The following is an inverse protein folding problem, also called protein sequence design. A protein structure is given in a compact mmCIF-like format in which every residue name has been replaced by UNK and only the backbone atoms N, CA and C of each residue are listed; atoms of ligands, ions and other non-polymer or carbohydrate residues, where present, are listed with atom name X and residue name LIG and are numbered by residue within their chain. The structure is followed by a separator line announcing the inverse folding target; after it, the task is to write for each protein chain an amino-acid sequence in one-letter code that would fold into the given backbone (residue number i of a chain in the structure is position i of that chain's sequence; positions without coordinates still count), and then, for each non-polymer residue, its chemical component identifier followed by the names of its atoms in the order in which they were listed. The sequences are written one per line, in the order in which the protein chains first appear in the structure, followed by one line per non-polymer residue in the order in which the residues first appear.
data_IF_826997535737
#
_entry.id   IF_826997535737
#
_cell.length_a   1.000
_cell.length_b   1.000
_cell.length_c   1.000
_cell.angle_alpha   90.00
_cell.angle_beta   90.00
_cell.angle_gamma   90.00
#
_symmetry.space_group_name_H-M   'P 1'
#
loop_
_entity.id
_entity.type
_entity.pdbx_description
1 polymer ?
#
# COMPACT_ATOMS: atom_id res chain seq x y z
N UNK A 1 10.96 -41.16 -9.03
CA UNK A 1 11.23 -39.61 -9.83
C UNK A 1 10.44 -38.28 -9.03
N UNK A 2 10.47 -37.54 -8.77
CA UNK A 2 9.16 -36.13 -8.14
C UNK A 2 9.26 -34.96 -9.15
N UNK A 3 8.00 -34.68 -9.08
CA UNK A 3 7.64 -33.20 -9.89
C UNK A 3 6.85 -32.43 -8.75
N UNK A 4 7.50 -31.12 -8.91
CA UNK A 4 6.53 -30.44 -8.29
C UNK A 4 5.59 -29.22 -8.96
N UNK A 5 4.27 -29.10 -8.47
CA UNK A 5 3.46 -28.18 -9.23
C UNK A 5 3.08 -27.33 -7.92
N UNK A 6 2.98 -25.64 -9.04
CA UNK A 6 2.14 -24.66 -8.52
C UNK A 6 0.94 -24.71 -8.73
N UNK A 7 0.08 -25.15 -8.01
CA UNK A 7 -1.46 -24.40 -7.74
C UNK A 7 -1.83 -24.00 -6.68
N UNK A 8 -2.96 -23.05 -6.77
CA UNK A 8 -3.36 -23.05 -5.44
C UNK A 8 -5.21 -22.74 -5.21
N UNK A 9 -5.62 -23.57 -4.37
CA UNK A 9 -7.09 -23.76 -4.44
C UNK A 9 -7.91 -22.94 -3.26
N UNK A 10 -9.08 -22.03 -3.73
CA UNK A 10 -9.61 -21.62 -2.83
C UNK A 10 -10.30 -22.85 -1.65
N UNK A 11 -10.92 -22.71 -0.52
CA UNK A 11 -11.34 -23.29 0.42
C UNK A 11 -12.95 -24.08 -0.09
N UNK A 12 -13.45 -23.00 -1.41
CA UNK A 12 -14.56 -23.73 -1.86
C UNK A 12 -14.72 -24.58 -2.71
N UNK A 13 -12.86 -24.94 -3.43
CA UNK A 13 -12.36 -25.97 -4.21
C UNK A 13 -12.08 -27.01 -4.07
N UNK A 14 -12.38 -27.85 -2.46
CA UNK A 14 -12.38 -28.51 -2.23
C UNK A 14 -12.49 -29.99 -3.50
N UNK A 15 -13.31 -29.95 -3.84
CA UNK A 15 -13.71 -31.45 -4.65
C UNK A 15 -12.70 -31.29 -6.11
N UNK A 16 -12.83 -30.11 -6.49
CA UNK A 16 -11.74 -29.38 -8.03
C UNK A 16 -10.68 -30.27 -7.43
N UNK A 17 -9.92 -29.93 -5.98
CA UNK A 17 -8.99 -29.96 -5.66
C UNK A 17 -8.98 -31.95 -5.43
N UNK A 18 -9.61 -32.64 -4.95
CA UNK A 18 -9.30 -33.68 -4.58
C UNK A 18 -9.72 -34.24 -6.13
N UNK A 19 -10.59 -34.06 -7.12
CA UNK A 19 -10.62 -34.52 -8.73
C UNK A 19 -9.02 -34.30 -9.45
N UNK A 20 -8.67 -33.18 -9.11
CA UNK A 20 -7.16 -32.81 -9.34
C UNK A 20 -6.28 -34.13 -8.58
N UNK A 21 -6.05 -34.15 -7.66
CA UNK A 21 -5.26 -35.52 -7.28
C UNK A 21 -5.63 -36.59 -7.97
N UNK A 22 -6.77 -37.08 -7.86
CA UNK A 22 -7.64 -38.56 -8.82
C UNK A 22 -6.71 -38.54 -10.45
N UNK A 23 -6.99 -37.13 -11.06
CA UNK A 23 -6.49 -37.21 -12.53
C UNK A 23 -4.80 -37.52 -12.30
N UNK A 24 -3.87 -36.99 -11.36
CA UNK A 24 -3.06 -37.04 -11.56
C UNK A 24 -2.20 -38.67 -10.99
N UNK A 25 -3.15 -38.98 -9.64
CA UNK A 25 -2.53 -40.43 -9.69
C UNK A 25 -3.35 -41.64 -10.99
N UNK A 26 -4.40 -41.43 -11.83
CA UNK A 26 -4.39 -42.35 -12.66
C UNK A 26 -3.46 -42.07 -14.12
N UNK A 27 -2.20 -41.13 -13.73
CA UNK A 27 -1.36 -40.44 -14.84
C UNK A 27 -0.36 -41.13 -14.08
N UNK A 28 0.02 -42.21 -12.83
CA UNK A 28 1.12 -42.10 -12.42
C UNK A 28 1.67 -41.66 -11.62
N UNK A 29 1.16 -39.94 -11.18
CA UNK A 29 1.69 -39.44 -10.47
C UNK A 29 0.87 -39.18 -9.03
N UNK A 30 1.38 -39.42 -7.59
CA UNK A 30 0.83 -39.75 -6.41
C UNK A 30 1.06 -38.44 -5.21
N UNK A 31 0.13 -37.58 -4.88
CA UNK A 31 0.74 -36.88 -4.18
C UNK A 31 0.94 -37.33 -2.59
N UNK A 32 2.40 -36.56 -2.30
CA UNK A 32 3.31 -37.03 -1.30
C UNK A 32 3.17 -35.83 -0.03
N UNK A 33 2.39 -34.43 -0.08
CA UNK A 33 2.07 -33.54 0.54
C UNK A 33 2.91 -32.08 -0.11
N UNK A 34 2.76 -31.19 0.67
CA UNK A 34 3.45 -30.03 0.42
C UNK A 34 4.95 -29.54 0.79
N UNK A 35 5.52 -28.98 0.10
CA UNK A 35 6.80 -28.21 0.45
C UNK A 35 6.53 -26.42 -0.16
N UNK A 36 7.55 -25.95 -0.98
CA UNK A 36 7.29 -24.89 -1.98
C UNK A 36 5.89 -24.86 -2.51
N UNK A 37 5.88 -26.10 -3.20
CA UNK A 37 4.55 -26.31 -4.22
C UNK A 37 4.01 -27.48 -3.61
N UNK A 38 2.98 -28.34 -4.82
CA UNK A 38 2.54 -29.65 -4.55
C UNK A 38 3.40 -30.71 -4.99
N UNK A 39 4.14 -31.40 -4.21
CA UNK A 39 5.19 -32.64 -4.68
C UNK A 39 4.08 -33.98 -4.82
N UNK A 40 4.80 -34.11 -6.28
CA UNK A 40 4.18 -35.37 -6.41
C UNK A 40 5.13 -36.63 -6.98
N UNK A 41 4.89 -37.67 -6.42
CA UNK A 41 6.22 -39.04 -7.00
C UNK A 41 5.74 -39.83 -7.83
N UNK A 42 6.74 -40.03 -9.12
CA UNK A 42 5.97 -41.08 -10.08
C UNK A 42 5.98 -42.85 -8.96
N UNK A 43 4.57 -43.00 -9.64
CA UNK A 43 4.43 -44.74 -9.42
C UNK A 43 3.42 -45.29 -10.89
N UNK A 44 3.13 -46.51 -10.34
CA UNK A 44 1.81 -47.07 -11.20
C UNK A 44 0.85 -45.92 -11.32
N UNK A 45 0.24 -46.19 -12.58
CA UNK A 45 -1.51 -45.74 -13.14
C UNK A 45 -2.26 -46.46 -12.29
N UNK A 46 -3.15 -45.35 -11.03
CA UNK A 46 -4.13 -46.08 -10.70
C UNK A 46 -4.97 -45.35 -9.88
N UNK A 47 -6.63 -45.95 -10.32
CA UNK A 47 -7.32 -44.88 -9.65
C UNK A 47 -7.56 -45.12 -8.03
N UNK A 48 -7.39 -43.67 -7.63
CA UNK A 48 -7.25 -43.32 -6.08
C UNK A 48 -8.87 -42.57 -6.05
N UNK A 49 -9.14 -42.68 -4.73
CA UNK A 49 -10.40 -41.84 -4.00
C UNK A 49 -9.61 -40.90 -3.27
N UNK A 50 -9.64 -39.70 -3.59
CA UNK A 50 -8.68 -38.47 -2.97
C UNK A 50 -10.28 -37.73 -2.24
N UNK A 51 -10.13 -37.15 -0.79
CA UNK A 51 -11.14 -36.02 -0.52
C UNK A 51 -10.32 -35.41 0.31
N UNK A 52 -10.59 -34.00 -0.17
CA UNK A 52 -10.00 -32.97 0.61
C UNK A 52 -10.94 -31.98 1.30
N UNK A 53 -10.59 -31.59 3.04
CA UNK A 53 -11.50 -31.75 4.10
C UNK A 53 -11.10 -30.28 4.69
N UNK A 54 -11.34 -28.99 4.61
CA UNK A 54 -11.20 -27.77 5.33
C UNK A 54 -11.18 -27.99 6.92
N UNK A 55 -9.92 -28.21 7.94
CA UNK A 55 -10.23 -28.21 9.40
C UNK A 55 -9.77 -26.77 10.00
N UNK A 56 -11.28 -26.59 10.55
CA UNK A 56 -11.46 -24.78 11.00
C UNK A 56 -10.39 -24.63 12.18
N UNK A 57 -10.11 -25.63 12.70
CA UNK A 57 -9.41 -24.94 13.57
C UNK A 57 -7.43 -25.43 13.06
N UNK A 58 -7.11 -25.97 12.03
CA UNK A 58 -5.78 -25.27 11.47
C UNK A 58 -6.26 -23.60 10.96
N UNK A 59 -4.54 -23.51 11.01
CA UNK A 59 -4.47 -21.96 11.07
C UNK A 59 -3.78 -21.38 9.51
N UNK A 60 -3.56 -20.63 9.24
CA UNK A 60 -3.40 -19.82 7.35
C UNK A 60 -1.67 -19.85 7.71
N UNK A 61 -0.97 -19.76 8.79
CA UNK A 61 0.91 -20.32 8.64
C UNK A 61 0.99 -21.20 8.90
N UNK A 62 -0.05 -22.45 9.43
CA UNK A 62 0.30 -24.22 9.24
C UNK A 62 1.44 -24.54 8.27
N UNK A 63 2.34 -25.05 8.07
CA UNK A 63 3.31 -24.99 7.00
C UNK A 63 3.44 -26.57 7.13
N UNK A 64 2.76 -27.30 7.96
CA UNK A 64 2.94 -29.04 8.33
C UNK A 64 1.72 -29.31 9.47
N UNK A 65 1.51 -30.10 9.35
CA UNK A 65 0.24 -30.86 10.06
C UNK A 65 0.64 -30.38 11.07
N UNK A 66 -0.39 -29.86 12.48
CA UNK A 66 -0.27 -29.37 14.00
C UNK A 66 -0.55 -30.92 14.34
N UNK A 67 -0.81 -31.05 16.00
CA UNK A 67 -1.16 -31.65 16.56
C UNK A 67 -2.94 -32.44 16.31
N UNK A 68 -3.54 -31.08 16.21
CA UNK A 68 -4.73 -31.34 16.33
C UNK A 68 -5.23 -31.90 14.87
N UNK A 69 -4.43 -31.57 13.66
CA UNK A 69 -4.73 -32.33 12.28
C UNK A 69 -4.30 -34.03 12.22
N UNK A 70 -3.27 -33.86 12.66
CA UNK A 70 -2.91 -35.45 13.10
C UNK A 70 -3.93 -36.04 14.31
N UNK A 71 -4.49 -35.56 15.36
CA UNK A 71 -5.43 -36.07 16.08
C UNK A 71 -6.95 -36.35 15.28
N UNK A 72 -7.21 -35.34 14.58
CA UNK A 72 -8.04 -35.34 13.48
C UNK A 72 -8.28 -36.63 12.44
N UNK A 73 -6.85 -36.76 12.31
CA UNK A 73 -6.72 -37.29 11.23
C UNK A 73 -6.73 -38.88 11.49
N UNK A 74 -6.03 -38.88 12.99
CA UNK A 74 -6.30 -40.51 13.83
C UNK A 74 -8.08 -40.85 13.22
N UNK A 75 -8.79 -40.38 14.00
CA UNK A 75 -10.17 -40.68 13.64
C UNK A 75 -10.67 -40.66 12.44
N UNK A 76 -10.29 -40.35 11.48
CA UNK A 76 -10.07 -40.50 9.99
C UNK A 76 -10.07 -41.76 9.72
N UNK A 77 -8.58 -41.91 9.90
CA UNK A 77 -8.18 -43.72 9.64
C UNK A 77 -8.96 -44.36 10.02
N UNK A 78 -9.50 -44.59 11.03
CA UNK A 78 -10.38 -45.67 12.11
C UNK A 78 -11.81 -45.43 11.25
N UNK A 79 -12.27 -44.81 10.24
CA UNK A 79 -13.46 -44.21 9.19
C UNK A 79 -12.65 -44.67 8.13
N UNK A 80 -11.96 -45.64 7.45
CA UNK A 80 -11.39 -45.92 6.40
C UNK A 80 -10.86 -45.21 5.76
N UNK A 81 -10.00 -44.05 6.26
CA UNK A 81 -9.44 -42.93 5.10
C UNK A 81 -7.72 -42.87 5.59
N UNK A 82 -6.83 -42.66 4.65
CA UNK A 82 -5.60 -42.55 5.06
C UNK A 82 -5.23 -40.86 4.65
N UNK A 83 -4.42 -40.70 5.82
CA UNK A 83 -4.21 -39.42 6.09
C UNK A 83 -2.81 -39.04 5.20
N UNK A 84 -2.90 -37.75 3.90
CA UNK A 84 -1.80 -37.65 3.33
C UNK A 84 -0.81 -36.82 3.95
N UNK A 85 -1.60 -35.44 4.21
CA UNK A 85 -0.91 -34.12 4.58
C UNK A 85 -1.82 -32.94 4.68
N UNK A 86 -1.26 -32.54 5.58
CA UNK A 86 -1.92 -30.90 5.75
C UNK A 86 -1.00 -29.90 5.61
N UNK A 87 -1.61 -29.30 5.00
CA UNK A 87 -1.34 -27.54 5.08
C UNK A 87 -2.54 -26.23 5.21
N UNK A 88 -1.77 -25.08 5.65
CA UNK A 88 -3.14 -24.18 6.32
C UNK A 88 -4.20 -24.79 6.76
N UNK A 89 -5.82 -24.53 6.14
CA UNK A 89 -6.75 -25.43 6.46
C UNK A 89 -7.01 -27.17 5.96
N UNK A 90 -6.70 -27.09 4.93
CA UNK A 90 -6.68 -28.18 4.08
C UNK A 90 -6.27 -29.66 5.29
N UNK A 91 -6.82 -30.53 4.86
CA UNK A 91 -6.31 -31.66 5.30
C UNK A 91 -6.85 -32.96 3.76
N UNK A 92 -5.46 -33.72 3.47
CA UNK A 92 -6.00 -34.16 2.04
C UNK A 92 -5.92 -36.02 2.44
N UNK A 93 -7.14 -36.41 2.11
CA UNK A 93 -7.34 -37.94 2.48
C UNK A 93 -7.39 -39.14 1.40
N UNK A 94 -6.81 -40.27 1.34
CA UNK A 94 -6.80 -41.32 0.48
C UNK A 94 -7.88 -42.40 1.08
N UNK A 95 -8.74 -42.41 0.10
CA UNK A 95 -9.53 -43.66 0.55
C UNK A 95 -8.67 -45.29 1.01
N UNK A 96 -8.86 -45.88 1.59
CA UNK A 96 -8.10 -47.03 2.00
C UNK A 96 -9.54 -48.20 2.42
N UNK A 97 -10.63 -47.79 2.57
CA UNK A 97 -11.52 -48.91 2.95
C UNK A 97 -12.71 -48.89 1.63
N UNK A 98 -13.36 -49.67 0.99
CA UNK A 98 -14.53 -49.43 0.00
C UNK A 98 -15.47 -48.48 0.75
N UNK A 99 -15.96 -49.08 1.85
CA UNK A 99 -17.07 -48.92 2.98
C UNK A 99 -16.65 -47.45 4.03
N UNK A 100 -15.68 -47.21 3.29
CA UNK A 100 -15.34 -45.73 4.38
C UNK A 100 -16.61 -44.69 4.63
N UNK A 101 -16.57 -44.10 5.39
CA UNK A 101 -18.15 -43.35 5.91
C UNK A 101 -17.60 -41.49 5.33
N UNK A 102 -18.41 -40.79 5.34
CA UNK A 102 -18.23 -39.08 4.79
C UNK A 102 -17.28 -38.98 5.79
N UNK A 103 -16.59 -38.38 5.78
CA UNK A 103 -15.23 -37.48 6.92
C UNK A 103 -15.98 -36.51 7.68
N UNK A 104 -17.09 -35.91 7.29
CA UNK A 104 -17.99 -34.83 7.56
C UNK A 104 -19.10 -34.90 7.09
N UNK A 105 -20.19 -34.19 7.80
CA UNK A 105 -21.35 -34.23 7.29
C UNK A 105 -21.53 -32.86 6.21
N UNK A 106 -22.63 -32.92 5.74
CA UNK A 106 -22.62 -31.59 4.36
C UNK A 106 -22.97 -30.15 4.95
N UNK A 107 -23.78 -30.17 5.75
CA UNK A 107 -24.29 -28.80 6.76
C UNK A 107 -22.64 -28.42 7.39
N UNK A 108 -21.69 -29.41 8.31
CA UNK A 108 -20.56 -29.02 8.55
C UNK A 108 -18.95 -28.51 7.78
N UNK A 109 -19.58 -29.24 7.19
CA UNK A 109 -18.53 -29.12 5.83
C UNK A 109 -18.71 -27.41 4.79
N UNK A 110 -20.06 -27.14 4.88
CA UNK A 110 -20.27 -25.80 4.38
C UNK A 110 -20.07 -24.90 5.43
N UNK A 111 -20.34 -24.78 6.87
CA UNK A 111 -19.71 -23.73 7.93
C UNK A 111 -18.50 -23.74 7.63
N UNK A 112 -17.72 -25.19 7.53
CA UNK A 112 -15.87 -24.84 7.56
C UNK A 112 -15.58 -24.33 6.89
N UNK A 113 -16.22 -24.34 5.14
CA UNK A 113 -15.34 -23.72 3.85
C UNK A 113 -16.01 -22.43 4.20
N UNK A 114 -16.96 -21.88 4.48
CA UNK A 114 -17.15 -20.38 4.84
C UNK A 114 -16.39 -19.29 5.43
N UNK A 115 -16.75 -20.54 7.04
CA UNK A 115 -15.29 -19.73 8.02
C UNK A 115 -14.12 -19.50 7.28
N UNK A 116 -13.36 -20.66 6.54
CA UNK A 116 -12.24 -20.44 6.13
C UNK A 116 -12.41 -19.27 5.27
N UNK A 117 -13.69 -19.74 4.22
CA UNK A 117 -13.17 -18.15 2.93
C UNK A 117 -13.34 -16.81 3.45
N UNK A 118 -13.86 -16.82 4.77
CA UNK A 118 -14.36 -15.49 5.14
C UNK A 118 -13.06 -15.00 6.17
N UNK A 119 -12.86 -15.76 6.82
CA UNK A 119 -11.09 -15.76 7.55
C UNK A 119 -10.12 -15.21 6.90
N UNK A 120 -10.04 -15.61 5.60
CA UNK A 120 -8.90 -15.70 4.70
C UNK A 120 -8.88 -14.60 4.03
N UNK A 121 -10.51 -14.16 3.34
CA UNK A 121 -10.57 -13.15 2.94
C UNK A 121 -10.05 -11.63 4.05
N UNK A 122 -10.84 -11.97 5.35
CA UNK A 122 -10.56 -11.07 6.20
C UNK A 122 -9.02 -10.53 6.50
N UNK A 123 -8.48 -11.52 6.41
CA UNK A 123 -6.94 -11.42 6.86
C UNK A 123 -6.33 -10.52 5.86
N UNK A 124 -6.63 -11.21 4.10
CA UNK A 124 -6.16 -10.49 3.37
C UNK A 124 -6.55 -8.57 3.27
N UNK A 125 -7.67 -8.45 3.41
CA UNK A 125 -7.89 -7.21 2.80
C UNK A 125 -8.40 -6.35 4.56
N UNK A 126 -8.14 -7.21 6.11
CA UNK A 126 -8.64 -6.16 6.59
C UNK A 126 -6.98 -5.58 6.97
N UNK A 127 -5.62 -5.61 7.05
CA UNK A 127 -4.64 -4.78 6.68
C UNK A 127 -4.43 -4.17 5.64
N UNK A 128 -4.95 -4.38 4.26
CA UNK A 128 -4.88 -3.45 3.40
C UNK A 128 -5.78 -2.41 3.65
N UNK A 129 -6.53 -2.68 4.08
CA UNK A 129 -8.15 -1.56 4.79
C UNK A 129 -6.97 -0.14 5.39
N UNK A 130 -7.04 -1.12 6.87
CA UNK A 130 -6.60 -0.26 7.79
C UNK A 130 -5.01 0.41 7.47
N UNK A 131 -4.49 -0.04 6.65
CA UNK A 131 -3.02 0.78 6.24
C UNK A 131 -3.09 1.94 5.09
N UNK A 132 -4.34 1.80 4.35
CA UNK A 132 -4.47 2.46 3.23
C UNK A 132 -5.63 3.45 4.10
N UNK A 133 -6.34 3.25 4.56
CA UNK A 133 -7.45 4.25 5.81
C UNK A 133 -6.51 4.79 6.13
N UNK A 134 -5.30 4.66 6.75
CA UNK A 134 -4.64 5.54 7.43
C UNK A 134 -3.73 6.25 6.65
N UNK A 135 -3.27 5.61 5.31
CA UNK A 135 -2.68 6.83 4.66
C UNK A 135 -3.43 7.23 3.77
N UNK A 136 -4.42 7.42 3.25
CA UNK A 136 -5.62 8.22 2.92
C UNK A 136 -5.99 9.26 4.22
N UNK A 137 -6.19 8.64 5.27
CA UNK A 137 -6.47 10.03 6.51
C UNK A 137 -5.06 10.78 6.66
N UNK A 138 -3.95 10.89 6.69
CA UNK A 138 -2.64 11.40 6.38
C UNK A 138 -2.66 12.15 4.79
N UNK A 139 -2.71 11.89 4.28
CA UNK A 139 -2.87 12.41 2.75
C UNK A 139 -4.18 13.44 3.10
N UNK A 140 -5.28 13.23 3.31
CA UNK A 140 -6.05 14.33 3.30
C UNK A 140 -6.30 15.22 4.49
N UNK A 141 -5.65 14.53 5.91
CA UNK A 141 -6.07 15.46 6.71
C UNK A 141 -5.03 16.75 7.32
N UNK A 142 -3.38 15.58 7.03
CA UNK A 142 -2.55 15.77 7.94
C UNK A 142 -1.07 16.82 6.28
N UNK A 143 -1.19 16.18 5.33
CA UNK A 143 -0.08 16.26 4.68
C UNK A 143 -0.76 16.52 3.26
N UNK A 144 -2.13 17.35 2.88
CA UNK A 144 -2.63 17.53 1.69
C UNK A 144 -1.47 17.82 0.63
N UNK A 145 -1.34 19.22 0.74
CA UNK A 145 -0.32 20.08 -0.06
C UNK A 145 0.92 19.13 -0.45
N UNK A 146 1.38 18.50 0.19
CA UNK A 146 3.07 17.61 -0.55
C UNK A 146 2.41 16.73 -0.87
N UNK A 147 1.32 16.11 -0.42
CA UNK A 147 0.38 14.99 -1.18
C UNK A 147 0.10 15.12 -2.48
N UNK A 148 -0.77 15.77 -2.64
CA UNK A 148 -1.23 16.37 -3.96
C UNK A 148 -0.23 16.66 -5.12
N UNK A 149 0.96 17.29 -4.21
CA UNK A 149 1.86 17.94 -5.50
C UNK A 149 2.79 16.48 -6.05
N UNK A 150 2.88 15.84 -5.58
CA UNK A 150 3.75 14.29 -5.86
C UNK A 150 2.22 13.03 -6.86
N UNK A 151 2.92 12.92 -7.94
CA UNK A 151 2.42 11.89 -8.56
C UNK A 151 2.15 10.58 -8.13
N UNK A 152 3.84 10.21 -7.10
CA UNK A 152 3.87 8.92 -6.35
C UNK A 152 2.32 9.03 -5.82
N UNK A 153 2.07 9.89 -4.88
CA UNK A 153 1.20 9.64 -4.11
C UNK A 153 0.03 9.30 -4.40
N UNK A 154 -0.13 10.64 -5.50
CA UNK A 154 -1.42 10.18 -6.39
C UNK A 154 -2.17 8.60 -6.56
N UNK A 155 -0.95 8.11 -7.16
CA UNK A 155 -0.38 6.72 -7.97
C UNK A 155 -0.85 5.69 -6.44
N UNK A 156 -0.97 6.04 -5.52
CA UNK A 156 -0.06 4.71 -4.48
C UNK A 156 -1.78 5.06 -3.97
N UNK A 157 -2.91 6.27 -4.38
CA UNK A 157 -3.99 6.21 -3.95
C UNK A 157 -5.01 6.11 -4.22
N UNK A 158 -4.34 5.78 -6.02
CA UNK A 158 -5.93 5.54 -7.04
C UNK A 158 -5.28 3.93 -7.03
N UNK A 159 -4.29 3.60 -6.88
CA UNK A 159 -3.80 1.76 -6.44
C UNK A 159 -4.57 1.50 -5.39
N UNK A 160 -4.52 2.14 -4.23
CA UNK A 160 -5.02 1.73 -3.32
C UNK A 160 -6.68 1.20 -3.49
N UNK A 161 -7.37 2.47 -4.01
CA UNK A 161 -8.92 2.54 -4.30
C UNK A 161 -9.16 1.14 -5.38
N UNK A 162 -8.21 0.52 -6.30
CA UNK A 162 -8.63 -0.54 -7.50
C UNK A 162 -8.15 -1.62 -6.48
N UNK A 163 -7.61 -1.40 -5.78
CA UNK A 163 -7.30 -2.59 -4.82
C UNK A 163 -8.64 -3.07 -4.03
N UNK A 164 -9.13 -1.98 -3.55
CA UNK A 164 -10.07 -2.34 -2.16
C UNK A 164 -11.49 -2.28 -3.55
N UNK A 165 -11.17 -1.84 -4.79
CA UNK A 165 -12.80 -2.88 -5.72
C UNK A 165 -12.33 -3.78 -5.77
N UNK A 166 -11.34 -4.55 -6.36
CA UNK A 166 -11.09 -6.10 -6.45
C UNK A 166 -11.63 -6.65 -5.32
N UNK A 167 -10.71 -6.33 -3.90
CA UNK A 167 -11.41 -6.82 -2.57
C UNK A 167 -12.56 -7.30 -2.63
N UNK A 168 -13.65 -5.90 -2.49
CA UNK A 168 -15.35 -5.98 -2.36
C UNK A 168 -15.94 -6.90 -3.65
N UNK A 169 -15.30 -6.90 -4.77
CA UNK A 169 -15.91 -7.55 -6.01
C UNK A 169 -15.58 -9.03 -5.21
N UNK A 170 -14.26 -9.25 -4.54
CA UNK A 170 -13.76 -11.10 -4.25
C UNK A 170 -14.94 -11.18 -3.21
N UNK A 171 -15.30 -10.46 -2.29
CA UNK A 171 -16.05 -10.59 -1.29
C UNK A 171 -17.78 -10.64 -2.05
N UNK A 172 -18.48 -10.24 -2.77
CA UNK A 172 -19.18 -10.29 -3.87
C UNK A 172 -19.72 -11.93 -4.14
N UNK A 173 -18.65 -12.01 -5.13
CA UNK A 173 -18.43 -13.33 -5.29
C UNK A 173 -18.89 -14.61 -4.33
N UNK A 174 -18.14 -14.04 -3.05
CA UNK A 174 -18.22 -15.29 -1.99
C UNK A 174 -19.10 -15.26 -1.28
N UNK A 175 -20.06 -14.20 -0.88
CA UNK A 175 -21.53 -13.40 -1.13
C UNK A 175 -22.69 -14.24 -2.00
N UNK A 176 -22.34 -14.23 -3.39
CA UNK A 176 -23.10 -15.14 -4.17
C UNK A 176 -23.11 -16.19 -3.87
N UNK A 177 -22.06 -17.18 -3.85
CA UNK A 177 -21.37 -18.55 -3.76
C UNK A 177 -22.60 -19.11 -2.52
N UNK A 178 -22.44 -18.19 -1.60
CA UNK A 178 -22.60 -18.25 0.02
C UNK A 178 -24.52 -18.57 -0.44
N UNK A 179 -25.54 -17.46 -0.89
CA UNK A 179 -26.17 -18.21 -0.94
C UNK A 179 -27.16 -18.64 -1.93
N UNK A 180 -25.89 -19.10 -3.08
CA UNK A 180 -26.49 -20.31 -4.11
C UNK A 180 -26.15 -21.64 -3.02
N UNK A 181 -24.90 -21.93 -2.39
CA UNK A 181 -24.59 -22.65 -1.80
C UNK A 181 -25.92 -23.08 -0.82
N UNK A 182 -26.21 -22.18 0.14
CA UNK A 182 -27.22 -22.56 0.79
C UNK A 182 -28.61 -22.67 0.75
N UNK A 183 -28.63 -22.66 -0.78
CA UNK A 183 -30.36 -22.99 -1.10
C UNK A 183 -30.03 -24.39 -1.88
N UNK A 184 -29.08 -24.40 -1.98
CA UNK A 184 -28.75 -26.15 -2.64
C UNK A 184 -28.50 -27.81 -1.23
N UNK A 185 -28.40 -26.72 -0.21
CA UNK A 185 -28.12 -27.72 1.20
C UNK A 185 -29.68 -28.55 1.34
N UNK A 186 -29.68 -29.91 1.69
CA UNK A 186 -30.64 -30.65 2.03
C UNK A 186 -31.25 -31.43 1.01
N UNK A 187 -30.99 -30.94 -0.50
CA UNK A 187 -31.71 -30.86 -1.46
C UNK A 187 -30.49 -32.43 -2.42
N UNK A 188 -29.36 -31.96 -3.07
CA UNK A 188 -28.78 -32.29 -3.50
C UNK A 188 -26.84 -32.42 -2.93
N UNK A 189 -26.21 -33.64 -3.16
CA UNK A 189 -24.52 -32.75 -2.43
C UNK A 189 -24.23 -31.68 -3.24
N UNK A 190 -23.89 -31.27 -2.70
CA UNK A 190 -23.27 -29.84 -3.14
C UNK A 190 -21.43 -30.27 -3.24
N UNK A 191 -21.63 -29.75 -4.58
CA UNK A 191 -19.84 -29.86 -5.47
C UNK A 191 -19.20 -28.61 -4.80
N UNK A 192 -18.19 -28.77 -4.46
CA UNK A 192 -17.33 -27.47 -3.85
C UNK A 192 -16.13 -27.30 -4.95
N UNK A 193 -16.48 -26.61 -6.03
CA UNK A 193 -15.35 -26.06 -6.87
C UNK A 193 -16.00 -25.76 -8.23
N UNK A 194 -15.15 -25.99 -9.14
CA UNK A 194 -15.47 -25.96 -11.13
C UNK A 194 -15.32 -27.16 -11.94
N UNK A 195 -16.88 -27.28 -12.43
CA UNK A 195 -16.10 -28.54 -13.69
C UNK A 195 -15.79 -28.34 -14.73
N UNK A 196 -14.76 -29.16 -15.23
CA UNK A 196 -14.42 -28.78 -16.70
C UNK A 196 -13.09 -28.69 -16.55
N UNK A 197 -12.86 -27.59 -17.73
CA UNK A 197 -12.04 -26.84 -18.32
C UNK A 197 -11.69 -26.17 -16.89
N UNK A 198 -12.63 -25.39 -16.52
CA UNK A 198 -12.30 -24.11 -15.69
C UNK A 198 -11.42 -24.49 -14.18
N UNK A 199 -11.67 -26.22 -13.84
CA UNK A 199 -11.08 -26.35 -12.73
C UNK A 199 -9.49 -26.68 -12.68
N UNK A 200 -9.06 -26.18 -13.78
CA UNK A 200 -7.44 -25.92 -14.38
C UNK A 200 -7.11 -24.64 -14.23
N UNK A 201 -7.72 -24.13 -14.71
CA UNK A 201 -7.66 -22.76 -15.12
C UNK A 201 -8.00 -21.44 -14.15
N UNK A 202 -8.64 -21.78 -13.66
CA UNK A 202 -9.24 -20.62 -11.87
C UNK A 202 -8.13 -20.84 -10.95
N UNK A 203 -7.67 -22.13 -10.74
CA UNK A 203 -6.73 -21.88 -9.25
C UNK A 203 -5.18 -21.27 -9.66
N UNK A 204 -5.12 -21.41 -11.37
CA UNK A 204 -3.89 -21.26 -11.81
C UNK A 204 -4.16 -19.52 -11.56
N UNK A 205 -4.97 -18.81 -12.92
CA UNK A 205 -5.17 -17.31 -12.33
C UNK A 205 -5.25 -16.60 -11.24
N UNK A 206 -6.32 -17.63 -10.14
CA UNK A 206 -5.70 -16.78 -9.03
C UNK A 206 -4.50 -16.68 -8.48
N UNK A 207 -3.72 -17.78 -8.23
CA UNK A 207 -2.34 -17.84 -8.00
C UNK A 207 -1.85 -16.93 -8.74
N UNK A 208 -1.89 -16.26 -9.91
CA UNK A 208 -1.16 -15.15 -10.67
C UNK A 208 -1.99 -13.93 -10.05
N UNK A 209 -3.63 -13.57 -10.09
CA UNK A 209 -3.88 -12.44 -9.25
C UNK A 209 -3.57 -12.27 -7.71
N UNK A 210 -3.26 -13.46 -6.60
CA UNK A 210 -2.65 -13.26 -5.45
C UNK A 210 -1.11 -13.15 -5.68
N UNK A 211 -0.56 -13.15 -6.58
CA UNK A 211 0.86 -12.91 -6.48
C UNK A 211 1.19 -11.21 -6.93
N UNK A 212 0.16 -10.67 -8.15
CA UNK A 212 0.13 -9.76 -8.45
C UNK A 212 0.48 -8.28 -7.57
N UNK A 213 -0.30 -8.84 -6.54
CA UNK A 213 0.27 -7.03 -5.36
C UNK A 213 1.53 -6.92 -5.02
N UNK A 214 2.01 -8.55 -5.10
CA UNK A 214 3.35 -8.47 -4.65
C UNK A 214 4.64 -7.83 -6.04
N UNK A 215 3.87 -8.29 -6.71
CA UNK A 215 5.02 -7.88 -8.21
C UNK A 215 4.45 -6.49 -8.35
N UNK A 216 3.41 -5.89 -8.15
CA UNK A 216 3.17 -4.76 -8.45
C UNK A 216 4.04 -3.74 -7.73
N UNK A 217 3.79 -3.81 -6.21
CA UNK A 217 4.68 -3.41 -4.96
C UNK A 217 6.03 -3.62 -5.01
N UNK A 218 6.95 -4.68 -6.02
CA UNK A 218 7.96 -4.76 -6.75
C UNK A 218 8.10 -3.51 -7.54
N UNK A 219 7.07 -3.48 -8.87
CA UNK A 219 7.34 -2.40 -9.44
C UNK A 219 7.29 -1.10 -8.92
N UNK A 220 6.55 -0.74 -8.22
CA UNK A 220 6.32 0.53 -7.33
C UNK A 220 7.51 0.87 -6.85
N UNK A 221 8.52 -0.06 -6.07
CA UNK A 221 9.74 -0.04 -5.40
C UNK A 221 10.67 0.60 -6.52
N UNK A 222 11.08 -0.36 -7.31
CA UNK A 222 11.56 0.03 -8.82
C UNK A 222 11.40 1.17 -9.38
N UNK A 223 9.72 1.79 -9.59
CA UNK A 223 9.51 2.97 -9.83
C UNK A 223 10.22 4.50 -8.83
N UNK A 224 10.40 3.88 -7.47
CA UNK A 224 10.85 4.56 -6.16
C UNK A 224 12.59 4.49 -6.82
N UNK A 225 13.21 3.92 -7.59
CA UNK A 225 14.80 3.95 -7.89
C UNK A 225 15.41 5.46 -8.62
N UNK A 226 14.34 6.41 -8.63
CA UNK A 226 15.22 7.48 -8.96
C UNK A 226 15.54 8.05 -7.79
N UNK A 227 15.15 7.57 -6.64
CA UNK A 227 15.68 7.66 -5.25
C UNK A 227 16.38 6.80 -4.45
N UNK A 228 17.21 6.98 -4.01
CA UNK A 228 18.50 5.81 -3.60
C UNK A 228 17.82 5.40 -2.51
N UNK A 229 16.99 5.77 -1.14
CA UNK A 229 15.99 5.72 -0.55
C UNK A 229 14.79 4.42 -1.17
N UNK A 230 14.51 4.20 -2.03
CA UNK A 230 13.84 3.17 -2.55
C UNK A 230 14.35 1.64 -3.11
N UNK A 231 16.13 2.29 -3.64
CA UNK A 231 16.89 0.96 -3.38
C UNK A 231 17.03 0.25 -1.94
N UNK A 232 16.60 0.70 -1.14
CA UNK A 232 17.19 0.20 0.03
C UNK A 232 15.76 -1.11 0.70
N UNK A 233 14.83 0.19 0.17
CA UNK A 233 13.41 -0.51 0.67
C UNK A 233 13.15 -1.53 -0.19
N UNK A 234 13.70 -1.60 -1.48
CA UNK A 234 13.29 -2.59 -2.31
C UNK A 234 13.99 -4.39 -2.14
N UNK A 235 15.28 -3.71 -1.76
CA UNK A 235 15.94 -4.73 -1.60
C UNK A 235 15.50 -5.63 -0.49
N UNK A 236 15.18 -4.81 0.79
CA UNK A 236 14.74 -5.43 1.44
C UNK A 236 13.35 -5.97 1.65
N UNK A 237 12.37 -5.54 1.10
CA UNK A 237 11.30 -6.36 0.30
C UNK A 237 11.83 -7.83 -0.50
N UNK A 238 12.98 -7.81 -1.07
CA UNK A 238 13.41 -9.06 -1.64
C UNK A 238 13.76 -10.21 -0.60
N UNK A 239 14.24 -9.59 0.24
CA UNK A 239 15.19 -10.28 1.21
C UNK A 239 13.90 -11.03 2.09
N UNK A 240 12.83 -10.12 2.66
CA UNK A 240 11.20 -10.52 2.95
C UNK A 240 10.79 -11.79 2.23
N UNK A 241 11.01 -11.34 0.94
CA UNK A 241 9.91 -12.18 0.07
C UNK A 241 10.54 -13.86 0.00
N UNK A 242 12.01 -13.59 -0.18
CA UNK A 242 12.84 -14.89 0.24
C UNK A 242 13.17 -15.87 1.55
N UNK A 243 12.79 -15.04 2.32
CA UNK A 243 12.62 -15.68 3.80
C UNK A 243 11.34 -16.53 3.65
N UNK A 244 9.95 -15.52 3.53
CA UNK A 244 8.89 -16.24 3.74
C UNK A 244 9.01 -17.65 2.75
N UNK A 245 9.48 -17.76 1.20
CA UNK A 245 9.80 -18.66 0.25
C UNK A 245 10.41 -19.55 1.53
N UNK A 246 11.80 -19.63 2.09
CA UNK A 246 12.46 -20.73 2.60
C UNK A 246 11.39 -21.41 3.74
N UNK A 247 10.82 -20.33 4.93
CA UNK A 247 9.80 -21.29 5.63
C UNK A 247 9.32 -21.90 5.12
N UNK A 248 8.18 -21.66 3.88
CA UNK A 248 7.34 -22.76 3.42
C UNK A 248 8.14 -23.98 2.67
N UNK A 249 9.20 -23.29 2.05
CA UNK A 249 9.86 -24.02 1.42
C UNK A 249 10.62 -25.65 2.58
N UNK A 250 10.92 -25.34 3.94
CA UNK A 250 11.87 -25.72 5.13
C UNK A 250 10.40 -26.21 6.07
N UNK A 251 9.39 -26.36 5.98
CA UNK A 251 8.13 -26.55 6.65
C UNK A 251 8.24 -26.58 8.09
N UNK A 252 9.20 -24.70 8.27
CA UNK A 252 9.09 -24.26 9.82
C UNK A 252 7.73 -24.12 10.29
N UNK A 253 7.68 -24.68 11.66
CA UNK A 253 6.57 -25.01 12.38
C UNK A 253 5.89 -22.96 12.41
N UNK A 254 4.47 -23.33 12.90
CA UNK A 254 4.37 -22.09 13.21
C UNK A 254 4.82 -20.85 14.33
N UNK A 255 4.91 -21.76 15.57
CA UNK A 255 5.75 -20.59 16.20
C UNK A 255 7.53 -20.09 15.69
N UNK A 256 8.19 -21.37 14.99
CA UNK A 256 9.40 -21.31 14.53
C UNK A 256 9.19 -20.00 13.58
N UNK A 257 8.11 -20.13 12.49
CA UNK A 257 7.85 -19.64 11.10
C UNK A 257 7.83 -17.27 11.74
N UNK A 258 7.06 -17.70 12.92
CA UNK A 258 6.62 -16.23 13.82
C UNK A 258 8.13 -15.72 14.57
N UNK A 259 8.84 -16.08 15.05
CA UNK A 259 9.85 -16.33 15.83
C UNK A 259 10.86 -15.38 14.90
N UNK A 260 10.79 -16.56 13.88
CA UNK A 260 12.14 -15.95 12.77
C UNK A 260 11.49 -15.10 12.18
N UNK A 261 9.91 -14.60 11.53
CA UNK A 261 9.33 -13.35 11.18
C UNK A 261 10.06 -11.94 11.57
N UNK A 262 9.68 -12.19 14.01
CA UNK A 262 10.44 -11.45 14.64
C UNK A 262 11.60 -10.93 14.11
N UNK A 263 12.46 -11.64 14.20
CA UNK A 263 13.98 -11.65 14.16
C UNK A 263 14.47 -10.92 12.90
N UNK A 264 14.06 -11.75 11.77
CA UNK A 264 13.96 -10.97 10.90
C UNK A 264 13.76 -9.42 10.78
N UNK A 265 12.61 -8.97 10.91
CA UNK A 265 12.19 -7.61 11.46
C UNK A 265 13.02 -6.78 12.40
N UNK A 266 13.53 -7.08 13.39
CA UNK A 266 14.58 -6.76 14.06
C UNK A 266 15.75 -6.28 13.42
N UNK A 267 16.35 -7.04 12.97
CA UNK A 267 17.63 -7.17 12.10
C UNK A 267 17.17 -5.97 10.97
N UNK A 268 16.49 -6.38 9.68
CA UNK A 268 15.94 -5.04 9.04
C UNK A 268 15.78 -3.90 9.47
N UNK A 269 15.30 -3.38 10.74
CA UNK A 269 14.79 -2.15 10.61
C UNK A 269 15.96 -1.53 11.06
N UNK A 270 17.19 -1.76 11.73
CA UNK A 270 18.45 -1.20 11.80
C UNK A 270 19.17 -0.83 10.75
N UNK A 271 19.08 -1.94 9.56
CA UNK A 271 19.95 -2.07 8.54
C UNK A 271 19.56 -1.09 7.18
N UNK A 272 17.66 -0.58 7.23
CA UNK A 272 17.27 0.19 6.68
C UNK A 272 17.36 1.50 7.25
N UNK A 273 17.38 1.64 8.39
CA UNK A 273 17.41 3.15 9.24
C UNK A 273 18.75 3.43 8.38
N UNK A 274 20.01 2.30 8.96
CA UNK A 274 21.55 3.17 8.83
C UNK A 274 21.46 3.22 7.37
N UNK A 275 21.05 2.20 5.85
CA UNK A 275 20.99 2.88 4.65
C UNK A 275 20.51 3.77 4.53
N UNK A 276 19.59 4.18 5.02
CA UNK A 276 18.77 5.57 4.68
C UNK A 276 19.80 6.62 5.51
N UNK A 277 20.35 7.13 6.37
CA UNK A 277 20.90 7.38 7.44
C UNK A 277 22.29 7.87 6.38
N UNK A 278 22.90 6.84 5.82
CA UNK A 278 24.12 6.77 5.00
C UNK A 278 23.47 7.41 3.49
N UNK A 279 22.73 7.26 3.03
CA UNK A 279 21.95 8.12 2.08
C UNK A 279 21.63 9.85 1.76
N UNK A 280 20.72 9.84 3.10
CA UNK A 280 20.90 11.46 3.30
C UNK A 280 22.06 12.15 3.57
N UNK A 281 22.57 10.86 4.36
CA UNK A 281 24.52 12.20 4.85
C UNK A 281 25.07 12.83 3.03
N UNK A 282 24.99 11.64 2.18
CA UNK A 282 25.56 11.85 1.10
C UNK A 282 24.89 12.86 0.13
N UNK A 283 23.79 12.92 0.18
CA UNK A 283 22.84 14.41 -0.27
C UNK A 283 23.22 15.29 0.41
N UNK A 284 23.31 15.63 1.45
CA UNK A 284 23.42 16.88 2.00
C UNK A 284 25.17 17.27 1.83
N UNK A 285 25.87 16.21 1.66
CA UNK A 285 27.23 16.52 1.65
C UNK A 285 27.17 17.02 -0.47
N UNK A 286 26.13 16.64 -1.42
CA UNK A 286 26.31 16.71 -2.78
C UNK A 286 24.98 17.65 -3.01
N UNK A 287 24.99 18.45 -2.06
CA UNK A 287 24.02 19.71 -3.05
C UNK A 287 24.51 20.57 -4.05
N UNK A 288 23.92 20.01 -5.15
CA UNK A 288 24.23 20.54 -6.31
C UNK A 288 24.45 22.25 -6.77
N UNK A 289 25.63 22.82 -6.94
CA UNK A 289 25.44 24.36 -7.06
C UNK A 289 24.74 24.96 -8.47
N UNK A 290 23.69 23.48 -9.00
CA UNK A 290 22.93 24.59 -10.09
C UNK A 290 21.36 25.07 -9.40
N UNK A 291 21.20 23.92 -8.46
CA UNK A 291 19.79 24.53 -7.56
C UNK A 291 19.71 26.19 -7.55
N UNK A 292 20.94 26.42 -6.70
CA UNK A 292 20.99 27.70 -5.67
C UNK A 292 21.62 28.38 -7.06
N UNK A 293 21.28 28.97 -7.96
CA UNK A 293 21.24 30.24 -9.15
C UNK A 293 20.55 30.91 -8.37
N UNK A 294 20.64 31.75 -7.27
CA UNK A 294 19.99 32.88 -7.16
C UNK A 294 19.83 34.08 -8.20
N UNK A 295 18.34 33.92 -8.78
CA UNK A 295 18.26 34.71 -9.84
C UNK A 295 17.93 36.38 -9.48
N UNK A 296 19.53 36.66 -8.97
CA UNK A 296 19.05 38.90 -8.95
C UNK A 296 18.27 39.56 -10.16
N UNK A 297 16.72 39.44 -9.60
CA UNK A 297 16.33 40.52 -10.87
C UNK A 297 16.41 41.88 -10.20
N UNK A 298 17.37 42.36 -10.70
CA UNK A 298 17.60 43.95 -10.02
C UNK A 298 16.38 44.99 -10.97
N UNK A 299 15.78 45.66 -10.03
CA UNK A 299 14.90 46.41 -9.94
C UNK A 299 15.48 47.37 -9.61
N UNK A 300 15.49 48.57 -9.88
CA UNK A 300 16.22 49.81 -9.26
C UNK A 300 14.72 50.58 -8.36
N UNK A 301 15.69 50.65 -7.43
CA UNK A 301 15.30 51.46 -5.88
C UNK A 301 14.75 50.24 -4.88
N UNK A 302 15.19 49.36 -4.60
CA UNK A 302 15.18 48.52 -3.62
C UNK A 302 15.10 47.40 -4.01
N UNK A 303 16.36 46.28 -3.58
CA UNK A 303 16.54 44.99 -4.51
C UNK A 303 15.85 44.13 -4.32
N UNK A 304 15.11 43.54 -4.93
CA UNK A 304 14.09 42.59 -4.67
C UNK A 304 15.05 41.19 -5.27
N UNK A 305 15.30 40.07 -4.65
CA UNK A 305 15.81 38.79 -4.69
C UNK A 305 14.99 37.83 -4.88
N UNK A 306 14.60 37.29 -5.86
CA UNK A 306 13.86 35.37 -5.81
C UNK A 306 14.73 34.68 -6.66
N UNK A 307 14.93 33.78 -5.04
CA UNK A 307 15.65 32.06 -5.43
C UNK A 307 14.40 31.39 -5.34
N UNK A 308 15.22 30.83 -6.79
CA UNK A 308 13.99 29.44 -6.59
C UNK A 308 14.45 28.08 -6.40
N UNK A 309 14.16 27.61 -4.87
CA UNK A 309 14.19 26.23 -3.95
C UNK A 309 14.58 25.41 -4.89
N UNK A 310 12.81 24.81 -5.02
CA UNK A 310 12.20 24.05 -5.45
C UNK A 310 10.63 23.93 -6.74
N UNK A 311 11.03 23.18 -7.57
CA UNK A 311 9.91 23.01 -8.03
C UNK A 311 8.91 21.39 -8.18
N UNK A 312 7.77 21.52 -7.91
CA UNK A 312 7.39 20.11 -7.69
C UNK A 312 6.02 19.80 -8.26
N UNK A 313 5.83 18.89 -8.90
CA UNK A 313 4.24 18.84 -9.94
C UNK A 313 3.75 17.12 -10.11
N UNK A 314 2.68 17.49 -9.77
CA UNK A 314 1.89 16.73 -10.51
C UNK A 314 0.28 16.43 -11.52
N UNK A 315 0.26 15.59 -11.88
CA UNK A 315 -0.94 15.88 -12.93
C UNK A 315 -2.44 16.64 -11.96
N UNK A 316 -2.44 17.26 -10.90
CA UNK A 316 -3.63 17.60 -10.27
C UNK A 316 -2.65 19.26 -9.71
N UNK A 317 -1.90 19.54 -9.65
CA UNK A 317 -1.31 20.27 -9.24
C UNK A 317 0.32 20.90 -9.26
N UNK A 318 0.87 22.33 -9.41
CA UNK A 318 1.81 22.43 -9.38
C UNK A 318 2.33 23.20 -8.48
N UNK A 319 3.61 22.65 -7.63
CA UNK A 319 3.64 23.95 -6.25
C UNK A 319 5.30 24.49 -6.46
N UNK A 320 5.83 25.61 -6.53
CA UNK A 320 6.92 26.15 -6.53
C UNK A 320 7.12 26.87 -5.07
N UNK A 321 8.38 26.55 -4.40
CA UNK A 321 8.82 27.15 -3.71
C UNK A 321 10.10 27.93 -3.78
N UNK A 322 9.90 29.50 -3.50
CA UNK A 322 10.53 31.01 -3.74
C UNK A 322 10.88 31.38 -2.43
N UNK A 323 12.29 31.61 -2.21
CA UNK A 323 12.53 32.56 -1.27
C UNK A 323 12.36 33.99 -1.92
N UNK A 324 12.23 34.64 -1.31
CA UNK A 324 12.21 36.40 -1.86
C UNK A 324 13.03 37.39 -0.93
N UNK A 325 13.76 37.81 -1.21
CA UNK A 325 14.58 39.23 -0.47
C UNK A 325 14.29 40.12 -0.42
N UNK A 326 13.78 41.06 0.04
CA UNK A 326 13.39 42.31 0.24
C UNK A 326 14.48 43.17 0.72
N UNK A 327 15.06 44.32 0.26
CA UNK A 327 16.72 44.79 0.64
C UNK A 327 16.14 46.49 1.11
N UNK A 328 15.82 46.50 2.44
CA UNK A 328 15.56 47.75 2.95
C UNK A 328 17.03 49.09 2.32
N UNK A 329 16.74 50.15 2.46
CA UNK A 329 17.37 51.50 2.54
C UNK A 329 18.34 51.50 3.56
N UNK A 330 18.35 50.54 4.98
CA UNK A 330 19.33 50.78 5.46
C UNK A 330 19.72 49.71 5.92
N UNK A 331 20.17 48.55 5.02
CA UNK A 331 20.83 47.51 4.80
C UNK A 331 20.49 46.22 5.54
N UNK A 332 19.23 46.15 6.00
CA UNK A 332 18.49 45.17 6.49
C UNK A 332 17.77 44.67 5.56
N UNK A 333 17.64 43.18 5.54
CA UNK A 333 16.90 42.48 4.47
C UNK A 333 15.94 41.32 4.89
N UNK A 334 14.87 41.73 4.67
CA UNK A 334 13.79 40.84 4.56
C UNK A 334 13.32 39.60 3.87
N UNK A 335 13.14 38.52 4.37
CA UNK A 335 13.32 37.18 3.69
C UNK A 335 11.76 36.86 3.77
N UNK A 336 10.99 36.24 2.67
CA UNK A 336 10.00 35.33 2.58
C UNK A 336 10.07 34.19 2.18
N UNK A 337 9.45 33.42 2.70
CA UNK A 337 9.33 31.82 2.52
C UNK A 337 7.87 31.84 1.34
N UNK A 338 7.80 32.21 0.01
CA UNK A 338 6.61 32.18 -0.63
C UNK A 338 6.32 30.71 -1.34
N UNK A 339 5.37 30.01 -1.03
CA UNK A 339 4.67 29.16 -1.89
C UNK A 339 4.21 29.03 -2.79
N UNK A 340 3.50 28.95 -3.73
CA UNK A 340 2.97 28.68 -5.06
C UNK A 340 2.32 27.70 -5.95
N UNK A 341 1.09 27.55 -5.39
CA UNK A 341 0.15 26.43 -6.30
C UNK A 341 -0.36 26.63 -7.06
N UNK A 342 -0.39 25.92 -8.22
CA UNK A 342 -1.22 26.42 -9.35
C UNK A 342 -2.23 25.22 -9.78
N UNK A 343 -3.37 25.21 -10.00
CA UNK A 343 -4.23 24.46 -10.43
C UNK A 343 -5.92 24.12 -10.87
N UNK A 344 -6.12 23.39 -12.04
CA UNK A 344 -6.97 23.73 -12.75
C UNK A 344 -7.90 23.73 -11.81
N UNK A 345 -8.32 23.45 -10.69
CA UNK A 345 -9.11 23.07 -9.40
C UNK A 345 -9.53 23.92 -8.51
N UNK A 346 -10.18 24.98 -8.60
CA UNK A 346 -10.22 25.82 -7.30
C UNK A 346 -10.28 24.87 -6.13
N UNK A 347 -11.00 23.84 -6.01
CA UNK A 347 -11.52 22.77 -4.54
C UNK A 347 -10.27 22.80 -3.79
N UNK A 348 -8.78 22.16 -4.79
CA UNK A 348 -8.00 21.83 -4.44
C UNK A 348 -7.18 22.73 -3.76
N UNK A 349 -7.11 24.34 -4.14
CA UNK A 349 -6.69 25.93 -3.91
C UNK A 349 -7.02 26.33 -2.56
N UNK A 350 -8.78 25.99 -2.77
CA UNK A 350 -9.90 26.28 -1.19
C UNK A 350 -8.96 25.30 -0.15
N UNK A 351 -9.15 24.09 -0.75
CA UNK A 351 -8.65 22.66 0.84
C UNK A 351 -7.24 23.32 0.93
N UNK A 352 -6.23 23.56 0.47
CA UNK A 352 -4.63 23.58 0.38
C UNK A 352 -5.06 25.12 1.46
N UNK A 353 -5.47 25.97 1.50
CA UNK A 353 -5.50 27.50 1.95
C UNK A 353 -6.01 27.38 3.20
N UNK A 354 -7.07 26.51 3.44
CA UNK A 354 -8.01 25.96 4.42
C UNK A 354 -6.99 25.07 5.43
N UNK A 355 -5.69 24.27 5.09
CA UNK A 355 -4.85 23.67 5.42
C UNK A 355 -3.93 24.15 6.10
N UNK A 356 -3.12 24.81 5.66
CA UNK A 356 -1.98 25.65 5.70
C UNK A 356 -2.68 26.93 6.08
N UNK A 357 -3.57 28.12 5.67
CA UNK A 357 -4.24 28.78 6.72
C UNK A 357 -4.54 28.61 7.89
N UNK A 358 -4.51 27.31 8.33
CA UNK A 358 -4.56 27.48 9.65
C UNK A 358 -4.28 28.45 10.62
N UNK A 359 -4.95 29.02 11.23
CA UNK A 359 -4.26 30.47 12.03
C UNK A 359 -4.20 31.99 11.76
N UNK A 360 -4.98 31.73 10.40
CA UNK A 360 -4.80 33.30 9.68
C UNK A 360 -6.23 33.46 9.80
N UNK A 361 -6.46 34.98 9.93
CA UNK A 361 -7.76 35.47 10.13
C UNK A 361 -8.60 35.91 8.80
N UNK A 362 -9.72 35.54 8.84
CA UNK A 362 -10.21 36.48 7.09
C UNK A 362 -10.44 38.23 7.27
N UNK A 363 -9.27 38.64 6.64
CA UNK A 363 -8.99 40.16 6.30
C UNK A 363 -9.54 40.78 5.24
N UNK A 364 -9.59 41.70 5.14
CA UNK A 364 -10.49 42.96 4.05
C UNK A 364 -9.09 43.08 2.77
N UNK A 365 -7.43 42.21 3.20
CA UNK A 365 -6.81 42.46 2.38
C UNK A 365 -6.97 42.06 1.29
N UNK A 366 -8.24 41.04 0.34
CA UNK A 366 -8.14 40.60 -1.02
C UNK A 366 -8.40 41.88 -1.49
N UNK A 367 -8.97 42.97 -1.46
CA UNK A 367 -9.02 44.22 -2.54
C UNK A 367 -7.31 44.67 -2.27
N UNK A 368 -6.99 45.05 -1.58
CA UNK A 368 -5.15 45.51 -1.70
C UNK A 368 -4.40 44.33 -2.39
N UNK A 369 -4.78 42.86 -2.36
CA UNK A 369 -4.41 42.24 -3.11
C UNK A 369 -4.70 41.44 -4.61
N UNK A 370 -5.92 42.35 -4.83
CA UNK A 370 -6.89 41.73 -6.31
C UNK A 370 -6.91 40.15 -6.06
N UNK A 371 -6.75 39.51 -5.38
CA UNK A 371 -7.69 38.47 -4.78
C UNK A 371 -8.78 38.17 -4.80
N UNK A 372 -8.81 36.88 -5.09
CA UNK A 372 -10.68 36.11 -4.66
C UNK A 372 -10.82 36.10 -3.08
N UNK A 373 -9.67 35.60 -2.18
CA UNK A 373 -9.63 35.55 -1.05
C UNK A 373 -8.16 36.12 -0.29
N UNK A 374 -8.30 36.24 1.15
CA UNK A 374 -7.39 36.72 1.14
C UNK A 374 -7.47 36.15 2.85
N UNK A 375 -6.41 35.23 3.52
CA UNK A 375 -6.20 35.22 4.49
C UNK A 375 -4.94 36.14 5.40
N UNK A 376 -4.95 36.54 6.77
CA UNK A 376 -3.57 37.31 7.12
C UNK A 376 -3.51 36.99 8.67
N UNK A 377 -2.00 36.90 9.22
CA UNK A 377 -1.57 36.84 10.44
C UNK A 377 -1.39 37.79 10.71
N UNK A 378 -2.50 38.71 11.63
CA UNK A 378 -2.27 39.81 12.10
C UNK A 378 -1.16 40.60 12.85
N UNK A 379 -0.32 40.01 13.28
CA UNK A 379 0.64 40.24 14.10
C UNK A 379 2.57 39.32 13.28
N UNK A 380 2.16 39.13 12.43
CA UNK A 380 3.92 38.24 11.35
C UNK A 380 3.71 38.43 9.99
N UNK A 381 2.67 39.17 9.78
CA UNK A 381 2.81 39.37 8.04
C UNK A 381 2.98 38.04 7.22
N UNK A 382 2.13 37.25 7.78
CA UNK A 382 2.00 36.01 6.62
C UNK A 382 0.82 36.37 6.17
N UNK A 383 0.46 35.46 4.80
CA UNK A 383 -0.81 35.62 3.91
C UNK A 383 -1.04 34.41 3.53
N UNK A 384 -2.16 34.31 3.41
CA UNK A 384 -2.58 33.33 1.72
C UNK A 384 -3.66 33.87 1.08
N UNK A 385 -3.12 33.85 -0.07
CA UNK A 385 -4.02 34.68 -1.35
C UNK A 385 -4.49 33.73 -2.12
N UNK A 386 -5.37 33.61 -2.26
CA UNK A 386 -6.24 32.71 -3.64
C UNK A 386 -6.38 33.45 -4.36
N UNK A 387 -6.30 33.12 -5.48
CA UNK A 387 -6.64 33.40 -7.25
C UNK A 387 -7.43 32.70 -7.92
N UNK A 388 -7.82 32.79 -9.14
CA UNK A 388 -8.90 31.95 -9.82
C UNK A 388 -7.96 30.85 -10.00
N UNK A 389 -7.17 30.92 -10.09
CA UNK A 389 -6.06 29.52 -10.74
C UNK A 389 -4.62 29.21 -9.78
N UNK A 390 -4.68 30.10 -9.07
CA UNK A 390 -3.42 30.13 -7.95
C UNK A 390 -3.77 30.25 -6.81
N UNK A 391 -3.11 29.57 -6.03
CA UNK A 391 -2.85 29.94 -4.10
C UNK A 391 -1.43 30.43 -4.13
N UNK A 392 -1.38 31.76 -2.80
CA UNK A 392 0.32 32.34 -2.64
C UNK A 392 0.24 32.11 -1.48
N UNK A 393 1.36 31.14 -0.52
CA UNK A 393 1.30 31.13 0.44
C UNK A 393 2.15 32.27 0.67
N UNK A 394 2.39 33.60 1.58
CA UNK A 394 3.14 34.03 1.93
C UNK A 394 4.16 33.82 3.42
N UNK A 395 5.08 33.69 3.88
CA UNK A 395 5.37 33.58 5.12
C UNK A 395 6.52 34.55 5.38
N UNK A 396 6.60 35.62 6.37
CA UNK A 396 7.77 36.27 6.41
C UNK A 396 8.77 35.41 7.67
N UNK A 397 10.02 34.99 7.13
CA UNK A 397 11.29 34.92 7.79
C UNK A 397 11.79 35.68 8.96
N UNK A 398 11.37 35.33 9.93
CA UNK A 398 12.00 36.31 11.60
C UNK A 398 13.05 35.65 11.99
N UNK A 399 14.68 36.24 12.04
CA UNK A 399 15.33 35.87 12.49
C UNK A 399 15.52 35.64 14.02
N UNK A 400 15.68 34.39 14.24
CA UNK A 400 15.62 33.81 15.71
C UNK A 400 16.16 35.16 16.88
N UNK A 401 16.64 35.83 16.63
CA UNK A 401 17.31 36.95 17.29
C UNK A 401 16.44 38.18 17.73
N UNK A 402 15.33 38.07 16.36
CA UNK A 402 14.50 39.21 16.74
C UNK A 402 12.81 39.34 16.36
N UNK A 403 12.80 37.97 17.51
CA UNK A 403 10.93 37.50 17.65
C UNK A 403 10.64 38.65 18.69
N UNK A 404 11.28 39.66 19.23
CA UNK A 404 10.52 40.44 20.20
C UNK A 404 10.49 41.77 19.49
N UNK A 405 10.98 41.94 18.29
CA UNK A 405 11.05 43.54 18.22
C UNK A 405 9.53 43.63 17.61
N UNK A 406 9.00 44.76 17.67
CA UNK A 406 7.79 45.59 17.21
C UNK A 406 8.14 45.44 15.60
N UNK A 407 9.29 45.95 15.43
CA UNK A 407 9.64 46.12 13.51
C UNK A 407 8.90 44.74 12.67
N UNK A 408 9.08 43.90 13.08
CA UNK A 408 9.29 42.24 12.49
C UNK A 408 7.78 42.09 12.71
N UNK A 409 6.92 42.18 14.10
CA UNK A 409 5.51 41.85 14.04
C UNK A 409 4.30 43.33 13.86
N UNK A 410 4.72 43.21 12.57
CA UNK A 410 3.56 44.35 11.70
C UNK A 410 3.62 43.61 10.59
N UNK A 411 2.33 43.85 10.06
CA UNK A 411 1.10 43.57 8.54
C UNK A 411 2.24 44.53 8.08
N UNK A 412 2.14 44.13 5.96
CA UNK A 412 2.56 44.69 5.38
C UNK A 412 2.55 46.07 5.11
N UNK A 413 3.91 47.09 4.63
CA UNK A 413 2.42 48.16 4.16
C UNK A 413 2.27 48.07 2.81
N UNK A 414 1.53 49.15 2.39
CA UNK A 414 0.84 49.01 0.92
C UNK A 414 2.33 49.38 -0.26
N UNK A 415 3.36 50.08 0.22
CA UNK A 415 4.43 49.68 -0.65
C UNK A 415 5.32 48.45 -1.00
N UNK A 416 5.30 47.85 0.39
CA UNK A 416 5.70 46.36 0.65
C UNK A 416 5.23 45.17 -0.68
N UNK A 417 3.68 45.68 -0.15
CA UNK A 417 2.67 44.85 -1.07
C UNK A 417 3.02 45.27 -2.18
N UNK A 418 3.03 46.07 -2.95
CA UNK A 418 2.98 46.72 -4.17
C UNK A 418 4.26 46.42 -4.48
N UNK A 419 5.37 46.53 -4.51
CA UNK A 419 7.10 45.36 -4.30
C UNK A 419 6.70 44.33 -4.40
N UNK A 420 6.13 43.03 -3.65
CA UNK A 420 5.80 41.64 -3.67
C UNK A 420 5.12 41.33 -5.09
N UNK A 421 4.02 42.26 -5.34
CA UNK A 421 2.99 42.30 -6.22
C UNK A 421 3.61 42.01 -7.41
N UNK A 422 4.41 43.16 -8.31
CA UNK A 422 5.33 43.50 -8.50
C UNK A 422 6.18 42.78 -9.55
N UNK A 423 6.92 41.82 -8.03
CA UNK A 423 8.33 40.72 -7.82
C UNK A 423 7.45 39.44 -8.33
N UNK A 424 6.10 39.20 -8.06
CA UNK A 424 5.68 37.69 -8.28
C UNK A 424 4.87 38.35 -9.43
N UNK A 425 4.38 39.03 -9.92
CA UNK A 425 3.72 39.34 -11.61
C UNK A 425 5.01 39.11 -12.59
N UNK A 426 5.99 39.35 -12.42
CA UNK A 426 7.45 38.81 -13.12
C UNK A 426 7.38 37.20 -13.66
N UNK A 427 7.34 36.59 -12.02
CA UNK A 427 7.19 35.87 -12.10
C UNK A 427 6.26 34.50 -12.82
N UNK A 428 4.97 35.68 -12.73
CA UNK A 428 3.39 34.39 -13.48
C UNK A 428 4.29 34.56 -15.11
N UNK A 429 4.83 35.76 -15.41
CA UNK A 429 5.16 35.77 -17.00
C UNK A 429 5.47 34.66 -17.28
N UNK A 430 6.92 34.58 -16.63
CA UNK A 430 7.75 33.10 -16.97
C UNK A 430 7.36 31.69 -16.83
N UNK A 431 6.52 31.25 -16.54
CA UNK A 431 5.85 29.79 -16.42
C UNK A 431 4.48 29.98 -17.56
#
# INVERSE_FOLDING_TARGET
MRKIVFREYAYRECDSFGGYLQEMAEKGWYFKGWKLGMIFEKGEPGKFDYRVEVFTEGEEEDNRPTPEAEEFAQYCQAAGWEFIDARRKFCVFRKAAPDAVSIVTEEERFQNVKKAELLHWARWWLSSIFIGGVYLWEMFFLVFSSSVISNRNIVLAVWWFLSLTAGWLSLAVKIIWYFQTKRKLGQEPVFYGYKGSLSRVIPVLRGCCSSWQILLLCVILLLMMGDKTGLVLGAALVLILIFRGAIKAGRVSRYGAFMGSIIMVVVLIPIIFVGVYLINEQEETAENPENSRVQWMAFEEGKIGIERTDESASFLCRGHSLEVYLAEEKGEEIEFSCQVYQSPHSWILERIMKQEGKGLESSEIQESWKAKAGLEEKNRGSYALLYEDSLVLLNRMVPDDARDDSQWNRPLDTEEIQRLQDALGVFWQEI
#
